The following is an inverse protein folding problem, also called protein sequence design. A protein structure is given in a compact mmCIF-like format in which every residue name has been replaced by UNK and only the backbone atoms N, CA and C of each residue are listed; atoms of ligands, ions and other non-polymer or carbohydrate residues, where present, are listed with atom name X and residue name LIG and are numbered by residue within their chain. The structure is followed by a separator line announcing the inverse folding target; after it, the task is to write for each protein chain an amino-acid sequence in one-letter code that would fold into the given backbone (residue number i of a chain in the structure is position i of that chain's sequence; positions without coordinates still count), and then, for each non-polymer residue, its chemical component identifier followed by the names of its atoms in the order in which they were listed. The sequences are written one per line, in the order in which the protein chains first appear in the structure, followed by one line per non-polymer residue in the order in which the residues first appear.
data_IF_705552331881
#
_entry.id   IF_705552331881
#
_cell.length_a   1.000
_cell.length_b   1.000
_cell.length_c   1.000
_cell.angle_alpha   90.00
_cell.angle_beta   90.00
_cell.angle_gamma   90.00
#
_symmetry.space_group_name_H-M   'P 1'
#
loop_
_entity.id
_entity.type
_entity.pdbx_description
1 polymer ?
#
# COMPACT_ATOMS: atom_id res chain seq x y z
N UNK A 1 7.36 -10.05 4.29
CA UNK A 1 6.30 -10.78 3.05
C UNK A 1 4.90 -10.49 3.00
N UNK A 2 4.40 -9.79 2.47
CA UNK A 2 3.11 -9.98 2.67
C UNK A 2 2.08 -10.62 2.06
N UNK A 3 1.42 -11.69 2.81
CA UNK A 3 0.47 -12.56 2.57
C UNK A 3 -0.87 -12.25 1.92
N UNK A 4 -1.56 -13.04 0.73
CA UNK A 4 -3.12 -12.85 0.17
C UNK A 4 -3.87 -12.27 0.84
N UNK A 5 -3.94 -12.22 2.22
CA UNK A 5 -5.02 -11.77 3.32
C UNK A 5 -4.53 -10.64 3.25
N UNK A 6 -3.20 -10.14 3.59
CA UNK A 6 -2.90 -9.21 4.20
C UNK A 6 -2.84 -7.54 3.12
N UNK A 7 -2.92 -8.15 1.70
CA UNK A 7 -2.87 -8.00 0.35
C UNK A 7 -4.21 -7.41 0.19
N UNK A 8 -5.30 -8.46 -0.18
CA UNK A 8 -6.81 -7.88 0.01
C UNK A 8 -7.45 -7.42 1.10
N UNK A 9 -6.66 -7.01 2.17
CA UNK A 9 -7.32 -6.05 3.15
C UNK A 9 -6.69 -4.45 2.70
N UNK A 10 -5.31 -4.80 2.54
CA UNK A 10 -4.98 -3.26 2.23
C UNK A 10 -5.60 -2.69 1.17
N UNK A 11 -5.83 -3.40 -0.21
CA UNK A 11 -6.57 -2.73 -1.23
C UNK A 11 -7.64 -2.24 -0.93
N UNK A 12 -8.58 -3.45 -0.07
CA UNK A 12 -10.07 -3.28 -0.04
C UNK A 12 -10.22 -1.84 0.97
N UNK A 13 -8.84 -1.27 1.75
CA UNK A 13 -8.82 0.05 2.81
C UNK A 13 -8.21 0.92 1.34
N UNK A 14 -7.49 0.88 0.83
CA UNK A 14 -7.25 2.09 0.11
C UNK A 14 -8.17 2.37 -1.26
N UNK A 15 -9.06 1.09 -1.26
CA UNK A 15 -10.00 1.12 -2.60
C UNK A 15 -11.56 2.21 -1.52
N UNK A 16 -11.59 1.87 -0.52
CA UNK A 16 -12.97 2.06 -0.03
C UNK A 16 -12.55 4.07 0.88
N UNK A 17 -11.49 4.17 0.85
CA UNK A 17 -11.09 5.31 1.49
C UNK A 17 -10.72 6.67 0.32
N UNK A 18 -10.36 6.01 -1.33
CA UNK A 18 -10.01 6.87 -1.98
C UNK A 18 -10.24 6.87 -3.52
N UNK A 19 -10.82 5.37 -3.74
CA UNK A 19 -11.37 5.12 -5.40
C UNK A 19 -12.10 6.20 -6.06
N UNK A 20 -12.36 7.36 -5.05
CA UNK A 20 -13.18 8.86 -5.71
C UNK A 20 -12.59 9.58 -5.83
N UNK A 21 -11.26 9.87 -5.09
CA UNK A 21 -10.05 10.59 -5.36
C UNK A 21 -9.66 10.91 -6.51
N UNK A 22 -9.05 12.03 -7.06
CA UNK A 22 -8.22 12.77 -8.53
C UNK A 22 -7.01 11.69 -8.24
N UNK A 23 -6.19 11.59 -7.52
CA UNK A 23 -4.78 10.51 -6.95
C UNK A 23 -5.58 9.48 -6.93
N UNK A 24 -6.42 8.66 -7.20
CA UNK A 24 -6.60 7.11 -6.87
C UNK A 24 -5.38 6.22 -7.85
N UNK A 25 -5.77 6.63 -8.94
CA UNK A 25 -4.16 5.84 -10.02
C UNK A 25 -2.85 5.84 -9.29
N UNK A 26 -2.55 7.26 -8.43
CA UNK A 26 -1.29 7.40 -8.03
C UNK A 26 -0.92 6.98 -6.45
N UNK A 27 -2.10 6.51 -6.19
CA UNK A 27 -1.79 5.91 -4.68
C UNK A 27 -2.49 4.09 -4.82
N UNK A 28 -2.81 3.90 -5.88
CA UNK A 28 -2.99 2.93 -6.46
C UNK A 28 -1.47 2.14 -6.77
N UNK A 29 -0.51 3.33 -7.20
CA UNK A 29 0.75 2.81 -7.89
C UNK A 29 1.69 2.82 -7.08
N UNK A 30 1.46 3.97 -6.31
CA UNK A 30 2.42 3.88 -4.64
C UNK A 30 2.17 2.62 -3.63
N UNK A 31 0.96 2.61 -4.08
CA UNK A 31 1.00 0.63 -2.99
C UNK A 31 1.17 -0.34 -3.83
N UNK A 32 1.12 -0.27 -4.59
CA UNK A 32 2.06 -1.89 -5.53
C UNK A 32 3.79 -1.57 -5.22
N UNK A 33 4.32 -0.54 -5.18
CA UNK A 33 5.46 0.16 -5.08
C UNK A 33 6.09 -0.31 -3.59
N UNK A 34 5.23 -0.02 -2.80
CA UNK A 34 5.62 0.28 -1.26
C UNK A 34 5.41 -1.74 -1.02
N UNK A 35 4.73 -2.27 -1.63
CA UNK A 35 4.33 -3.66 -1.58
C UNK A 35 6.06 -4.32 -1.72
N UNK A 36 6.67 -4.11 -3.02
CA UNK A 36 7.76 -4.83 -4.15
C UNK A 36 9.08 -4.37 -3.21
N UNK A 37 8.76 -2.60 -2.32
CA UNK A 37 9.92 -2.40 -1.50
C UNK A 37 9.95 -3.34 -0.41
N UNK A 38 8.84 -3.43 0.54
CA UNK A 38 8.64 -3.90 1.88
C UNK A 38 9.46 -5.46 1.11
N UNK A 39 8.59 -6.11 0.32
CA UNK A 39 8.77 -7.63 0.12
C UNK A 39 10.43 -7.56 0.26
N UNK A 40 11.30 -6.58 -1.01
CA UNK A 40 12.67 -6.85 -1.28
C UNK A 40 13.78 -6.63 0.36
N UNK A 41 12.97 -6.13 0.75
CA UNK A 41 14.01 -5.57 2.19
C UNK A 41 14.35 -4.48 1.89
N UNK A 42 13.73 -3.28 0.87
CA UNK A 42 14.94 -2.00 0.32
C UNK A 42 13.97 -0.73 1.38
N UNK A 43 14.12 0.54 1.90
CA UNK A 43 13.51 1.69 2.20
C UNK A 43 12.26 1.67 1.61
N UNK A 44 11.64 2.38 2.09
CA UNK A 44 10.23 2.45 1.61
C UNK A 44 10.61 3.91 0.59
N UNK A 45 11.17 4.38 0.72
CA UNK A 45 11.61 5.56 0.20
C UNK A 45 10.20 6.56 0.42
N UNK A 46 10.17 7.59 -1.11
CA UNK A 46 8.98 8.57 -1.18
C UNK A 46 7.73 7.57 -2.17
N UNK A 47 6.82 7.44 -0.98
CA UNK A 47 5.90 6.77 -1.25
C UNK A 47 4.39 7.61 -0.54
N UNK A 48 3.21 7.79 -1.52
CA UNK A 48 2.16 8.68 -0.53
C UNK A 48 2.15 8.24 0.93
N UNK A 49 1.74 9.31 1.78
CA UNK A 49 1.78 8.87 3.12
C UNK A 49 0.25 8.14 3.18
N UNK A 50 -0.34 8.25 2.59
CA UNK A 50 -1.61 7.57 2.81
C UNK A 50 -1.50 5.68 2.79
N UNK A 51 -0.96 5.22 1.24
CA UNK A 51 -0.30 4.36 1.82
C UNK A 51 0.36 3.90 2.44
N UNK A 52 1.60 5.19 2.91
CA UNK A 52 2.79 4.54 4.02
C UNK A 52 2.13 3.81 5.19
N UNK A 53 1.03 4.26 5.53
CA UNK A 53 0.32 4.11 6.84
C UNK A 53 -0.51 3.17 6.85
N UNK A 54 -1.14 2.31 5.66
CA UNK A 54 -1.78 1.21 5.57
C UNK A 54 -1.45 0.31 5.03
N UNK A 55 0.22 -0.11 4.25
CA UNK A 55 1.12 -0.64 4.62
C UNK A 55 1.56 -1.03 5.71
N UNK A 56 2.15 0.21 6.48
CA UNK A 56 2.46 -0.20 7.50
C UNK A 56 1.65 -1.47 8.76
N UNK A 57 0.69 -0.94 8.68
CA UNK A 57 -0.62 -1.51 9.39
C UNK A 57 -0.98 -2.77 8.99
N UNK A 58 -0.60 -3.10 7.92
CA UNK A 58 -1.52 -4.60 7.12
C UNK A 58 0.33 -5.35 6.90
N UNK A 59 1.09 -5.03 7.38
CA UNK A 59 2.88 -5.22 7.27
C UNK A 59 2.43 -6.45 8.01
N UNK A 60 2.64 -7.92 7.45
CA UNK A 60 2.58 -9.25 8.76
C UNK A 60 4.31 -9.36 9.97
N UNK A 61 5.00 -8.55 9.21
CA UNK A 61 6.15 -8.72 9.69
C UNK A 61 6.68 -7.27 10.92
#
# INVERSE_FOLDING_TARGET
MFDKKSLDAMFSELRDAYELEPEWEEIQRDAHLGIARADGGVDLGNIDPRVAEVLKKHNPS
#
